data_IF_458247606297
#
_entry.id   IF_458247606297
#
_cell.length_a   1.000
_cell.length_b   1.000
_cell.length_c   1.000
_cell.angle_alpha   90.00
_cell.angle_beta   90.00
_cell.angle_gamma   90.00
#
_symmetry.space_group_name_H-M   'P 1'
#
loop_
_entity.id
_entity.type
_entity.pdbx_description
1 polymer ?
#
# COMPACT_ATOMS: atom_id res chain seq x y z
N UNK A 1 5.81 9.68 -8.22
CA UNK A 1 5.44 8.20 -7.75
C UNK A 1 3.96 7.86 -8.78
N UNK A 2 3.10 6.79 -7.82
CA UNK A 2 2.17 6.69 -8.51
C UNK A 2 1.01 6.20 -7.86
N UNK A 3 -0.16 6.43 -7.49
CA UNK A 3 -1.06 6.28 -6.56
C UNK A 3 -2.13 6.03 -7.56
N UNK A 4 -2.46 4.39 -7.23
CA UNK A 4 -3.77 4.10 -7.79
C UNK A 4 -5.19 4.51 -6.47
N UNK A 5 -5.64 5.09 -7.49
CA UNK A 5 -7.10 5.67 -6.65
C UNK A 5 -8.34 4.88 -7.08
N UNK A 6 -8.98 3.81 -6.06
CA UNK A 6 -9.80 3.26 -6.30
C UNK A 6 -11.38 3.72 -5.39
N UNK A 7 -12.61 3.79 -6.21
CA UNK A 7 -13.88 3.93 -5.37
C UNK A 7 -14.69 3.07 -5.62
N UNK A 8 -15.28 1.84 -5.19
CA UNK A 8 -15.65 0.59 -4.66
C UNK A 8 -17.48 1.08 -5.47
N UNK A 9 -18.29 1.93 -4.98
CA UNK A 9 -19.37 2.12 -4.99
C UNK A 9 -19.67 1.84 -6.90
N UNK A 10 -18.82 2.70 -7.21
CA UNK A 10 -18.62 2.96 -8.98
C UNK A 10 -17.96 1.50 -9.29
N UNK A 11 -16.43 1.27 -9.29
CA UNK A 11 -16.15 0.15 -9.31
C UNK A 11 -14.55 1.12 -10.16
N UNK A 12 -14.92 1.95 -10.31
CA UNK A 12 -13.88 2.59 -11.12
C UNK A 12 -12.55 2.93 -9.86
N UNK A 13 -11.35 3.16 -11.25
CA UNK A 13 -10.20 3.08 -10.19
C UNK A 13 -9.25 4.11 -11.83
N UNK A 14 -8.71 5.35 -10.74
CA UNK A 14 -7.66 6.01 -11.65
C UNK A 14 -5.80 6.25 -11.13
N UNK A 15 -5.46 5.89 -12.13
CA UNK A 15 -3.83 5.95 -11.57
C UNK A 15 -3.80 7.41 -11.96
N UNK A 16 -2.88 8.22 -10.83
CA UNK A 16 -2.16 9.39 -11.06
C UNK A 16 -0.70 9.28 -10.74
N UNK A 17 -0.20 9.98 -11.44
CA UNK A 17 1.21 10.35 -11.16
C UNK A 17 1.92 11.27 -10.33
N UNK A 18 2.32 11.52 -9.21
CA UNK A 18 2.48 12.76 -8.23
C UNK A 18 4.34 12.60 -8.05
N UNK A 19 4.62 13.23 -8.86
CA UNK A 19 6.16 14.18 -8.60
C UNK A 19 6.54 14.69 -7.91
N UNK A 20 5.65 15.89 -7.21
CA UNK A 20 6.01 17.01 -5.85
C UNK A 20 6.00 15.89 -4.56
N UNK A 21 7.13 16.05 -3.52
CA UNK A 21 7.43 15.19 -2.41
C UNK A 21 6.51 15.54 -1.61
N UNK A 22 6.48 17.54 -1.37
CA UNK A 22 5.06 18.04 -0.93
C UNK A 22 3.60 17.47 -0.54
N UNK A 23 3.14 17.42 -1.34
CA UNK A 23 1.21 16.44 -2.06
C UNK A 23 1.93 14.89 -1.16
N UNK A 24 2.98 14.30 -1.30
CA UNK A 24 3.32 12.73 -0.80
C UNK A 24 3.10 12.76 0.58
N UNK A 25 3.93 13.93 1.64
CA UNK A 25 4.56 13.90 2.80
C UNK A 25 3.31 13.31 3.52
N UNK A 26 2.29 13.69 3.44
CA UNK A 26 1.09 13.61 3.93
C UNK A 26 0.68 11.56 4.27
N UNK A 27 0.85 11.44 3.47
CA UNK A 27 0.73 9.80 2.84
C UNK A 27 2.02 8.97 3.96
N UNK A 28 3.42 9.90 4.35
CA UNK A 28 4.06 9.31 5.29
C UNK A 28 3.96 9.08 6.93
N UNK A 29 4.53 7.75 6.72
CA UNK A 29 4.25 7.84 8.68
C UNK A 29 3.04 6.89 8.95
N UNK A 30 1.96 6.95 7.94
CA UNK A 30 0.76 6.60 8.22
C UNK A 30 0.47 5.10 8.23
N UNK A 31 -0.38 4.12 8.84
CA UNK A 31 -0.62 2.75 8.70
C UNK A 31 -1.57 2.14 7.75
N UNK A 32 -1.41 1.16 6.95
CA UNK A 32 -2.30 0.78 6.40
C UNK A 32 -3.59 0.53 7.22
N UNK A 33 -4.68 0.93 6.37
CA UNK A 33 -5.78 1.18 6.77
C UNK A 33 -6.50 2.63 7.39
N UNK A 34 -5.28 3.28 7.68
CA UNK A 34 -5.34 4.81 7.83
C UNK A 34 -6.20 5.82 6.85
N UNK A 35 -7.49 7.13 7.38
CA UNK A 35 -7.77 7.73 6.68
C UNK A 35 -6.80 8.65 6.65
N UNK A 36 -6.88 9.62 5.89
CA UNK A 36 -5.69 10.43 4.95
C UNK A 36 -6.72 11.45 4.11
N UNK A 37 -6.89 12.74 3.91
CA UNK A 37 -7.30 13.66 3.77
C UNK A 37 -6.33 14.24 2.47
N UNK A 38 -7.07 13.92 1.21
CA UNK A 38 -6.25 14.19 -0.15
C UNK A 38 -6.11 15.31 -0.59
N UNK A 39 -7.10 16.31 0.28
CA UNK A 39 -6.34 18.32 -0.17
C UNK A 39 -4.99 18.45 -0.77
N UNK A 40 -4.43 17.76 -0.40
CA UNK A 40 -3.09 18.12 -0.78
C UNK A 40 -2.57 17.25 -2.02
N UNK A 41 -3.24 16.58 -2.21
CA UNK A 41 -3.19 16.13 -4.21
C UNK A 41 -2.81 16.99 -5.14
N UNK A 42 -4.19 17.42 -5.10
CA UNK A 42 -4.83 19.00 -6.21
C UNK A 42 -6.00 19.01 -6.10
N UNK A 43 -6.77 20.37 -6.27
CA UNK A 43 -7.81 21.15 -6.07
C UNK A 43 -9.01 19.95 -6.53
N UNK A 44 -8.92 18.93 -7.55
CA UNK A 44 -9.35 17.74 -7.84
C UNK A 44 -9.87 17.10 -6.41
N UNK A 45 -8.89 16.57 -5.37
CA UNK A 45 -9.30 15.80 -4.50
C UNK A 45 -9.61 16.33 -3.32
N UNK A 46 -9.86 17.96 -3.32
CA UNK A 46 -10.45 18.56 -2.23
C UNK A 46 -11.73 18.09 -1.72
N UNK A 47 -11.80 17.70 -0.29
CA UNK A 47 -12.72 17.72 0.65
C UNK A 47 -13.33 15.87 0.41
N UNK A 48 -12.03 15.49 -0.35
CA UNK A 48 -11.98 13.58 -0.21
C UNK A 48 -11.04 12.94 0.82
N UNK A 49 -11.73 12.33 1.42
CA UNK A 49 -11.38 11.05 2.01
C UNK A 49 -10.64 9.97 1.83
N UNK A 50 -9.41 9.24 1.61
CA UNK A 50 -9.17 8.37 1.17
C UNK A 50 -8.14 7.51 2.11
N UNK A 51 -8.54 5.77 2.09
CA UNK A 51 -8.55 5.30 2.61
C UNK A 51 -6.54 4.26 2.07
N UNK A 52 -5.83 4.29 2.94
CA UNK A 52 -4.76 3.42 2.40
C UNK A 52 -4.86 1.98 2.44
N UNK A 53 -5.07 1.46 1.26
CA UNK A 53 -5.49 -0.16 1.59
C UNK A 53 -3.97 -0.89 1.16
N UNK A 54 -2.92 0.04 0.67
CA UNK A 54 -1.92 -1.07 1.07
C UNK A 54 -0.46 -0.30 -0.24
N UNK A 55 0.48 -0.80 -0.61
CA UNK A 55 1.46 -0.79 -2.11
C UNK A 55 2.78 -1.89 -1.93
N UNK A 56 2.97 -1.77 -3.24
CA UNK A 56 4.32 -2.18 -3.42
C UNK A 56 5.40 -1.07 -3.43
N UNK A 57 6.66 -1.66 -2.86
CA UNK A 57 7.83 -0.67 -2.87
C UNK A 57 8.24 -1.34 -4.26
N UNK A 58 9.60 -0.43 -4.59
CA UNK A 58 10.75 -0.26 -5.85
C UNK A 58 10.59 -1.42 -6.52
N UNK A 59 10.55 -2.29 -5.62
CA UNK A 59 11.70 -4.06 -5.93
C UNK A 59 10.11 -5.13 -6.23
N UNK A 60 9.03 -4.24 -6.25
CA UNK A 60 7.57 -5.13 -6.61
C UNK A 60 6.97 -5.91 -5.12
N UNK A 61 7.93 -5.93 -3.83
CA UNK A 61 7.53 -6.39 -2.59
C UNK A 61 6.19 -5.38 -2.14
N UNK A 62 4.82 -6.21 -1.94
CA UNK A 62 3.39 -5.59 -1.37
C UNK A 62 3.70 -5.80 0.56
N UNK A 63 3.45 -4.42 0.72
CA UNK A 63 3.03 -4.40 2.03
C UNK A 63 2.03 -5.57 2.65
N UNK A 64 2.40 -5.69 4.25
CA UNK A 64 1.88 -6.38 4.86
C UNK A 64 0.81 -6.33 6.26
N UNK A 65 -0.04 -5.75 6.24
CA UNK A 65 -0.97 -5.66 7.57
C UNK A 65 -0.28 -6.30 8.91
N UNK A 66 0.29 -5.28 9.66
CA UNK A 66 0.94 -6.27 11.13
C UNK A 66 2.15 -6.50 10.94
N UNK A 67 2.85 -5.83 10.24
CA UNK A 67 4.49 -5.80 9.90
C UNK A 67 4.43 -4.17 10.97
N UNK A 68 5.02 -3.80 11.75
CA UNK A 68 5.22 -2.73 12.58
C UNK A 68 6.67 -1.92 12.40
N UNK A 69 8.37 -2.75 12.00
CA UNK A 69 9.03 -2.43 11.87
C UNK A 69 9.13 -1.70 10.53
N UNK A 70 10.08 -0.62 10.38
CA UNK A 70 10.48 -0.10 8.84
C UNK A 70 11.04 -0.79 8.13
N UNK A 71 10.53 -1.16 6.88
CA UNK A 71 11.29 -1.29 5.97
C UNK A 71 11.50 -3.04 5.44
N UNK A 72 11.89 -4.17 5.04
CA UNK A 72 11.92 -5.12 5.07
C UNK A 72 12.04 -6.63 5.58
N UNK A 73 10.92 -7.46 6.04
CA UNK A 73 10.99 -8.66 6.57
C UNK A 73 10.74 -9.72 6.06
N UNK A 74 11.51 -10.69 6.35
CA UNK A 74 11.29 -12.18 5.41
C UNK A 74 9.85 -12.95 6.72
N UNK A 75 9.06 -13.72 6.12
CA UNK A 75 7.96 -14.18 7.44
C UNK A 75 8.31 -15.51 6.40
N UNK A 76 7.86 -16.67 7.48
CA UNK A 76 7.56 -17.85 6.71
C UNK A 76 6.15 -17.90 7.10
N UNK A 77 5.74 -18.19 5.59
CA UNK A 77 4.24 -18.05 5.45
C UNK A 77 3.26 -19.43 5.25
N UNK A 78 2.67 -19.30 5.53
CA UNK A 78 1.41 -21.16 5.25
C UNK A 78 0.05 -20.16 4.46
N UNK A 79 -0.27 -21.73 3.71
CA UNK A 79 -1.74 -21.13 3.30
C UNK A 79 -2.65 -20.58 3.90
N UNK A 80 -3.08 -19.68 3.36
CA UNK A 80 -4.11 -18.64 4.10
C UNK A 80 -3.60 -16.95 3.98
N UNK A 81 -2.20 -16.83 4.21
CA UNK A 81 -1.73 -15.36 4.08
C UNK A 81 -1.96 -14.95 3.29
N UNK A 82 -1.77 -13.61 3.58
CA UNK A 82 -2.18 -12.69 2.37
C UNK A 82 -0.50 -12.38 1.83
N UNK A 83 -0.49 -12.78 0.23
CA UNK A 83 1.23 -11.93 -0.98
C UNK A 83 1.63 -13.80 -0.68
N UNK A 84 0.95 -15.21 0.02
CA UNK A 84 1.89 -16.55 -0.18
C UNK A 84 0.72 -17.32 -1.45
N UNK A 85 0.81 -17.69 -2.16
CA UNK A 85 -0.18 -19.12 -2.83
C UNK A 85 1.20 -20.27 -2.81
N UNK A 86 0.33 -21.40 -2.07
CA UNK A 86 1.14 -22.67 -1.55
C UNK A 86 1.32 -23.29 -3.09
N UNK A 87 2.62 -23.70 -3.16
CA UNK A 87 2.18 -24.91 -4.30
C UNK A 87 1.88 -26.51 -4.62
N UNK A 88 2.44 -26.51 -2.92
CA UNK A 88 2.19 -27.89 -2.34
C UNK A 88 1.41 -27.78 -1.11
N UNK A 89 0.70 -28.95 -0.64
CA UNK A 89 -0.01 -29.18 0.72
C UNK A 89 0.94 -29.57 1.59
N UNK A 90 0.53 -28.29 2.76
CA UNK A 90 1.26 -27.97 3.83
C UNK A 90 2.62 -27.11 3.64
N UNK A 91 2.86 -26.85 2.42
CA UNK A 91 3.87 -26.15 2.18
C UNK A 91 3.59 -24.45 3.05
N UNK A 92 5.14 -24.70 3.31
CA UNK A 92 5.47 -22.76 4.19
C UNK A 92 6.83 -22.04 3.35
N UNK A 93 7.16 -20.98 3.38
CA UNK A 93 7.92 -20.44 2.85
C UNK A 93 8.11 -19.07 3.37
N UNK A 94 9.44 -19.11 3.18
CA UNK A 94 10.34 -17.82 3.66
C UNK A 94 10.03 -16.74 3.04
N UNK A 95 9.18 -15.64 2.55
CA UNK A 95 9.03 -14.62 1.59
C UNK A 95 9.14 -13.43 2.56
N UNK A 96 9.89 -12.36 1.39
CA UNK A 96 9.95 -10.81 1.92
C UNK A 96 8.47 -10.17 1.63
N UNK A 97 8.42 -9.10 2.96
CA UNK A 97 6.78 -8.27 2.73
C UNK A 97 7.37 -6.94 3.24
N UNK A 98 6.87 -6.36 3.02
CA UNK A 98 7.06 -4.59 3.37
C UNK A 98 6.20 -4.21 4.46
N UNK A 99 6.93 -3.68 5.50
CA UNK A 99 6.03 -2.87 6.56
C UNK A 99 4.51 -2.35 6.33
N UNK A 100 3.64 -1.90 7.43
CA UNK A 100 2.42 -1.59 7.08
C UNK A 100 2.65 -0.09 6.90
N UNK A 101 3.77 0.18 7.33
CA UNK A 101 4.26 1.61 7.54
C UNK A 101 4.43 2.30 6.49
N UNK A 102 3.54 3.46 5.76
CA UNK A 102 3.46 4.01 4.84
C UNK A 102 5.01 4.67 4.70
N UNK A 103 5.98 3.95 4.52
CA UNK A 103 6.78 4.62 3.76
C UNK A 103 6.74 4.99 1.83
N UNK A 104 6.23 5.81 1.32
CA UNK A 104 6.47 6.17 -0.06
C UNK A 104 7.54 5.57 -0.64
N UNK A 105 8.15 4.81 -1.00
CA UNK A 105 9.11 4.59 -1.78
C UNK A 105 8.73 3.98 -2.97
N UNK A 106 7.40 3.58 -3.15
CA UNK A 106 6.89 3.11 -4.06
C UNK A 106 5.70 3.08 -4.31
N UNK A 107 4.90 2.45 -5.63
CA UNK A 107 3.17 2.94 -5.79
C UNK A 107 2.67 2.17 -4.83
N UNK A 108 0.95 3.36 -4.56
CA UNK A 108 0.51 3.02 -4.17
C UNK A 108 -0.81 2.36 -4.70
N UNK A 109 -1.21 1.30 -4.04
CA UNK A 109 -2.64 0.74 -4.67
C UNK A 109 -3.20 0.77 -3.80
N UNK A 110 -4.73 1.62 -4.10
CA UNK A 110 -5.82 1.28 -3.28
C UNK A 110 -6.72 0.43 -4.46
N UNK A 111 -7.24 -0.23 -3.87
CA UNK A 111 -8.14 -1.59 -3.90
C UNK A 111 -7.71 -2.69 -4.87
#
# INVERSE_FOLDING_TARGET
>A
MKLNISFPVTGCQKLIEVDDECKLRTFYEKLMATEVAADTLSEEWKGYVVRISGGNNKQGFPMKQGVLTHGRVHLLRSKGHSCYRPRRTGERENHGCQSEHSQLEGYSWTD
#
